data_IF_704331753927
#
_entry.id   IF_704331753927
#
_cell.length_a   1.000
_cell.length_b   1.000
_cell.length_c   1.000
_cell.angle_alpha   90.00
_cell.angle_beta   90.00
_cell.angle_gamma   90.00
#
_symmetry.space_group_name_H-M   'P 1'
#
loop_
_entity.id
_entity.type
_entity.pdbx_description
1 polymer ?
#
# COMPACT_ATOMS: atom_id res chain seq x y z
N UNK A 1 -72.73 2.71 -37.05
CA UNK A 1 -71.27 1.50 -37.31
C UNK A 1 -69.85 2.50 -38.00
N UNK A 2 -68.85 2.44 -37.25
CA UNK A 2 -67.64 2.07 -38.30
C UNK A 2 -66.69 2.74 -36.65
N UNK A 3 -66.25 2.08 -36.27
CA UNK A 3 -65.16 2.01 -34.81
C UNK A 3 -63.79 2.54 -35.84
N UNK A 4 -62.88 3.22 -35.27
CA UNK A 4 -61.59 3.82 -35.51
C UNK A 4 -60.74 3.23 -34.65
N UNK A 5 -60.38 2.30 -34.26
CA UNK A 5 -59.16 1.55 -33.81
C UNK A 5 -58.06 2.59 -34.02
N UNK A 6 -57.09 2.89 -33.32
CA UNK A 6 -56.23 4.17 -33.39
C UNK A 6 -55.24 3.01 -32.77
N UNK A 7 -54.20 2.48 -33.54
CA UNK A 7 -53.17 1.32 -33.15
C UNK A 7 -51.72 1.94 -32.27
N UNK A 8 -51.59 1.96 -31.53
CA UNK A 8 -50.68 2.70 -30.83
C UNK A 8 -49.27 1.90 -30.96
N UNK A 9 -48.56 2.83 -31.69
CA UNK A 9 -47.07 1.95 -32.33
C UNK A 9 -46.35 2.34 -31.02
N UNK A 10 -46.11 1.52 -30.64
CA UNK A 10 -45.00 1.45 -29.30
C UNK A 10 -43.48 1.09 -30.09
N UNK A 11 -42.95 2.25 -30.03
CA UNK A 11 -41.43 1.96 -30.40
C UNK A 11 -40.70 2.04 -29.76
N UNK A 12 -40.48 0.16 -30.16
CA UNK A 12 -39.48 -0.20 -29.01
C UNK A 12 -37.62 0.09 -29.44
N UNK A 13 -37.27 1.29 -28.78
CA UNK A 13 -35.40 1.61 -28.91
C UNK A 13 -34.91 0.95 -27.74
N UNK A 14 -34.61 -0.01 -29.01
CA UNK A 14 -32.88 -0.82 -28.45
C UNK A 14 -32.15 -0.28 -27.63
N UNK A 15 -32.02 0.43 -26.58
CA UNK A 15 -30.75 0.98 -25.94
C UNK A 15 -29.86 -0.18 -25.88
N UNK A 16 -28.67 0.08 -26.60
CA UNK A 16 -27.21 -1.02 -26.39
C UNK A 16 -27.07 -1.02 -24.97
N UNK A 17 -27.67 -2.27 -24.44
CA UNK A 17 -27.27 -2.37 -22.96
C UNK A 17 -25.68 -1.79 -22.42
N UNK A 18 -25.54 -0.60 -21.77
CA UNK A 18 -24.28 -0.30 -21.24
C UNK A 18 -24.12 -1.46 -20.59
N UNK A 19 -22.66 -2.32 -20.50
CA UNK A 19 -22.48 -3.14 -19.88
C UNK A 19 -22.04 -2.95 -18.69
N UNK A 20 -23.23 -3.44 -17.61
CA UNK A 20 -22.82 -2.49 -16.36
C UNK A 20 -21.26 -3.22 -16.11
N UNK A 21 -20.56 -2.14 -16.08
CA UNK A 21 -19.27 -2.64 -15.03
C UNK A 21 -19.72 -3.12 -13.93
N UNK A 22 -19.17 -4.45 -13.78
CA UNK A 22 -19.06 -5.28 -12.89
C UNK A 22 -18.93 -3.72 -11.44
N UNK A 23 -19.09 -4.15 -10.69
CA UNK A 23 -18.71 -3.69 -9.77
C UNK A 23 -17.37 -3.69 -8.90
N UNK A 24 -16.15 -2.89 -9.17
CA UNK A 24 -15.14 -2.70 -8.83
C UNK A 24 -14.99 -3.31 -7.20
N UNK A 25 -14.84 -4.95 -6.93
CA UNK A 25 -14.17 -5.60 -6.06
C UNK A 25 -12.70 -5.30 -5.13
N UNK A 26 -12.40 -4.06 -5.99
CA UNK A 26 -11.32 -3.71 -5.77
C UNK A 26 -11.18 -2.16 -5.60
N UNK A 27 -10.80 -1.73 -4.56
CA UNK A 27 -10.62 0.00 -4.08
C UNK A 27 -9.95 0.75 -2.54
N UNK A 28 -9.86 -0.87 -1.81
CA UNK A 28 -9.49 -0.01 -0.48
C UNK A 28 -8.20 -0.32 -0.16
N UNK A 29 -7.63 -1.91 -0.43
CA UNK A 29 -6.45 -2.37 -0.11
C UNK A 29 -4.57 -1.83 -0.91
N UNK A 30 -4.66 -1.83 -2.05
CA UNK A 30 -3.73 -0.94 -1.93
C UNK A 30 -3.73 0.73 -2.12
N UNK A 31 -4.97 1.34 -2.07
CA UNK A 31 -4.96 2.43 -1.82
C UNK A 31 -4.43 2.56 -0.37
N UNK A 32 -4.88 2.17 0.49
CA UNK A 32 -4.48 2.18 2.12
C UNK A 32 -3.02 1.73 2.04
N UNK A 33 -2.58 0.67 1.34
CA UNK A 33 -0.94 0.20 1.21
C UNK A 33 -0.23 1.21 0.65
N UNK A 34 -0.53 2.37 -0.39
CA UNK A 34 0.37 3.45 -0.46
C UNK A 34 -0.13 4.59 0.59
N UNK A 35 -1.10 5.05 0.64
CA UNK A 35 -1.19 6.12 2.01
C UNK A 35 -0.22 5.51 2.94
N UNK A 36 -0.10 4.42 3.42
CA UNK A 36 0.80 4.16 4.68
C UNK A 36 2.32 3.89 4.17
N UNK A 37 2.51 3.80 2.61
CA UNK A 37 3.78 3.67 2.25
C UNK A 37 4.38 5.62 2.03
N UNK A 38 3.33 5.99 1.99
CA UNK A 38 3.41 7.83 1.62
C UNK A 38 3.88 8.39 3.00
N UNK A 39 3.20 7.88 3.84
CA UNK A 39 3.32 8.30 5.42
C UNK A 39 4.40 7.71 6.02
N UNK A 40 4.64 6.35 5.42
CA UNK A 40 6.26 5.61 6.28
C UNK A 40 7.63 6.96 5.52
N UNK A 41 7.32 7.39 4.46
CA UNK A 41 8.40 8.01 3.70
C UNK A 41 8.61 9.42 4.56
N UNK A 42 7.54 10.07 4.79
CA UNK A 42 7.14 11.18 5.25
C UNK A 42 8.19 10.91 7.08
N UNK A 43 7.64 10.06 7.58
CA UNK A 43 8.12 10.14 8.65
C UNK A 43 9.33 9.56 8.76
N UNK A 44 10.36 8.84 7.88
CA UNK A 44 11.69 8.73 7.63
C UNK A 44 12.08 10.18 7.65
N UNK A 45 11.73 11.14 6.13
CA UNK A 45 12.48 12.31 6.09
C UNK A 45 12.51 13.02 7.22
N UNK A 46 11.29 13.47 8.02
CA UNK A 46 11.17 13.82 8.87
C UNK A 46 11.39 13.22 10.25
N UNK A 47 12.40 12.53 10.63
CA UNK A 47 12.53 11.26 11.64
C UNK A 47 11.74 11.78 12.86
N UNK A 48 10.50 11.42 12.64
CA UNK A 48 9.46 11.82 13.30
C UNK A 48 8.61 10.21 13.96
N UNK A 49 8.83 9.92 14.88
CA UNK A 49 8.68 9.16 16.02
C UNK A 49 6.79 9.01 15.83
N UNK A 50 6.11 9.73 15.90
CA UNK A 50 4.48 10.12 16.13
C UNK A 50 4.02 9.72 14.85
N UNK A 51 4.51 10.65 13.60
CA UNK A 51 4.58 10.17 12.32
C UNK A 51 4.78 8.54 11.89
N UNK A 52 5.50 8.17 12.16
CA UNK A 52 5.55 6.34 11.73
C UNK A 52 4.77 5.67 12.50
N UNK A 53 4.38 5.91 14.12
CA UNK A 53 3.36 5.25 14.48
C UNK A 53 1.85 5.21 13.84
N UNK A 54 1.53 5.99 13.68
CA UNK A 54 0.48 6.44 13.13
C UNK A 54 0.27 5.89 11.54
N UNK A 55 1.29 6.26 11.19
CA UNK A 55 0.91 4.56 9.86
C UNK A 55 1.63 3.68 9.63
N UNK A 56 2.15 3.24 10.77
CA UNK A 56 2.53 1.64 11.45
C UNK A 56 1.48 1.01 12.14
N UNK A 57 0.86 1.69 12.90
CA UNK A 57 0.32 0.79 14.07
C UNK A 57 -0.95 -0.15 13.26
N UNK A 58 -1.35 -0.07 12.23
CA UNK A 58 -2.46 -1.01 11.47
C UNK A 58 -2.07 -1.70 10.28
N UNK A 59 -0.89 -1.61 9.59
CA UNK A 59 0.12 -2.11 8.64
C UNK A 59 -0.72 -3.36 8.28
N UNK A 60 -0.21 -4.30 9.40
CA UNK A 60 -1.08 -5.55 9.66
C UNK A 60 -2.47 -6.02 8.94
N UNK A 61 -3.12 -4.97 9.63
CA UNK A 61 -4.50 -4.90 9.58
C UNK A 61 -4.97 -4.95 7.42
N UNK A 62 -4.45 -3.77 7.05
CA UNK A 62 -4.27 -3.46 5.83
C UNK A 62 -3.95 -4.48 4.89
N UNK A 63 -2.48 -5.27 5.66
CA UNK A 63 -1.99 -6.41 4.51
C UNK A 63 -2.90 -7.85 5.14
N UNK A 64 -3.85 -7.79 5.52
CA UNK A 64 -4.27 -9.10 5.91
C UNK A 64 -5.93 -9.10 6.23
N UNK A 65 -6.61 -7.75 5.77
CA UNK A 65 -7.87 -7.65 5.97
C UNK A 65 -8.64 -6.77 4.71
N UNK A 66 -8.63 -6.42 3.82
CA UNK A 66 -8.13 -5.41 2.76
C UNK A 66 -9.08 -6.63 1.85
N UNK A 67 -9.16 -8.09 1.66
CA UNK A 67 -9.68 -8.13 0.59
C UNK A 67 -8.53 -8.54 -0.53
N UNK A 68 -7.35 -7.64 -0.24
CA UNK A 68 -6.48 -8.17 -1.33
C UNK A 68 -5.38 -9.06 -0.89
N UNK A 69 -4.71 -9.99 -1.75
CA UNK A 69 -3.67 -10.89 -1.69
C UNK A 69 -2.24 -9.84 -1.92
N UNK A 70 -1.74 -9.43 -1.12
CA UNK A 70 -0.19 -8.74 -1.48
C UNK A 70 0.59 -9.46 -2.01
N UNK A 71 1.48 -9.42 -2.49
CA UNK A 71 2.97 -10.15 -2.98
C UNK A 71 4.06 -9.79 -1.72
N UNK A 72 4.91 -10.79 -1.37
CA UNK A 72 6.07 -10.46 -0.36
C UNK A 72 6.22 -9.46 -0.28
N UNK A 73 6.59 -8.55 -1.25
CA UNK A 73 7.35 -7.25 -1.02
C UNK A 73 6.62 -6.51 -0.65
N UNK A 74 5.40 -5.99 -1.20
CA UNK A 74 4.23 -5.82 -0.24
C UNK A 74 4.17 -5.55 1.31
N UNK A 75 3.82 -6.84 1.41
CA UNK A 75 3.76 -7.75 3.03
C UNK A 75 5.19 -7.19 3.90
N UNK A 76 6.09 -7.12 3.54
CA UNK A 76 7.91 -6.37 3.95
C UNK A 76 7.49 -4.90 4.66
N UNK A 77 6.40 -4.06 4.18
CA UNK A 77 5.85 -2.77 4.50
C UNK A 77 6.11 -3.09 6.36
N UNK A 78 5.62 -4.36 6.56
CA UNK A 78 5.38 -4.75 8.47
C UNK A 78 6.53 -4.39 8.55
N UNK A 79 7.42 -5.87 8.53
CA UNK A 79 8.93 -4.89 9.03
C UNK A 79 9.55 -4.60 8.82
N UNK A 80 9.35 -3.67 7.79
CA UNK A 80 10.48 -2.06 7.65
C UNK A 80 9.25 -1.18 8.52
N UNK A 81 8.28 -1.33 9.11
CA UNK A 81 7.90 -0.50 9.90
C UNK A 81 8.11 -0.89 11.52
N UNK A 82 8.36 -2.05 12.12
CA UNK A 82 9.12 -2.66 13.17
C UNK A 82 10.33 -2.21 13.19
N UNK A 83 11.17 -2.69 12.34
CA UNK A 83 12.58 -2.28 12.09
C UNK A 83 13.15 -0.58 12.16
N UNK A 84 12.09 0.43 11.35
CA UNK A 84 12.37 1.72 11.35
C UNK A 84 11.85 2.31 13.22
N UNK A 85 10.76 1.76 13.56
CA UNK A 85 10.26 2.64 14.97
C UNK A 85 11.49 1.91 16.25
N UNK A 86 12.22 0.70 15.79
CA UNK A 86 13.27 0.01 16.78
C UNK A 86 14.35 1.33 16.45
N UNK A 87 14.66 1.50 15.23
CA UNK A 87 15.80 2.61 15.10
C UNK A 87 15.66 3.97 15.73
N UNK A 88 14.09 4.55 15.39
CA UNK A 88 13.94 5.74 15.88
C UNK A 88 13.40 5.73 17.32
N UNK A 89 13.02 4.79 17.93
CA UNK A 89 13.30 4.85 19.96
C UNK A 89 14.90 4.81 20.32
N UNK A 90 14.90 5.53 21.33
CA UNK A 90 16.05 5.12 21.72
C UNK A 90 16.85 4.11 22.58
N UNK A 91 17.42 3.65 21.81
CA UNK A 91 18.07 2.12 21.62
C UNK A 91 19.86 2.20 22.62
N UNK A 92 19.37 2.22 24.18
CA UNK A 92 20.82 1.96 25.12
C UNK A 92 22.11 0.28 24.65
N UNK A 93 21.10 -0.24 23.97
CA UNK A 93 22.33 -1.54 23.85
C UNK A 93 22.34 -1.76 22.59
N UNK A 94 24.06 -1.48 22.27
CA UNK A 94 24.72 -2.35 20.80
C UNK A 94 23.94 -3.30 20.16
N UNK A 95 23.65 -4.56 21.32
CA UNK A 95 23.10 -6.14 20.75
C UNK A 95 21.77 -5.49 19.52
N UNK A 96 21.06 -4.47 20.23
CA UNK A 96 20.24 -4.29 19.83
C UNK A 96 20.08 -3.35 18.43
N UNK A 97 20.96 -2.60 18.27
CA UNK A 97 21.06 -1.74 17.26
C UNK A 97 21.45 -2.84 16.16
N UNK A 98 22.42 -3.82 16.37
CA UNK A 98 22.82 -4.69 15.36
C UNK A 98 21.61 -5.58 14.66
N UNK A 99 20.46 -5.87 15.83
CA UNK A 99 19.48 -6.97 15.20
C UNK A 99 18.57 -5.29 14.71
N UNK A 100 18.09 -4.50 14.73
CA UNK A 100 18.00 -3.68 14.22
C UNK A 100 18.04 -3.05 13.13
N UNK A 101 19.51 -3.15 12.63
CA UNK A 101 20.17 -3.10 10.96
C UNK A 101 19.89 -4.31 10.41
N UNK A 102 19.98 -5.16 10.54
CA UNK A 102 19.68 -6.51 9.65
C UNK A 102 18.62 -6.38 9.88
N UNK A 103 17.50 -6.29 10.40
CA UNK A 103 15.90 -6.10 10.42
C UNK A 103 15.70 -4.67 9.07
N UNK A 104 16.03 -4.03 9.14
CA UNK A 104 16.44 -2.79 8.12
C UNK A 104 16.84 -3.05 6.79
N UNK A 105 18.08 -3.71 6.88
CA UNK A 105 18.70 -4.51 5.75
C UNK A 105 17.66 -5.31 4.79
N UNK A 106 17.09 -6.13 6.06
CA UNK A 106 16.22 -7.58 5.13
C UNK A 106 14.90 -6.94 4.79
N UNK A 107 14.43 -6.20 5.00
CA UNK A 107 13.32 -5.60 5.43
C UNK A 107 13.42 -4.77 3.66
N UNK A 108 14.26 -3.38 3.98
CA UNK A 108 14.49 -3.02 2.74
C UNK A 108 15.29 -3.84 1.55
N UNK A 109 15.82 -4.64 1.44
CA UNK A 109 15.71 -5.65 0.44
C UNK A 109 14.74 -5.84 -0.17
N UNK A 110 13.78 -6.63 0.75
CA UNK A 110 12.21 -7.14 0.64
C UNK A 110 11.38 -6.63 -0.50
N UNK A 111 11.12 -5.03 -0.19
CA UNK A 111 10.72 -4.27 -0.06
C UNK A 111 11.13 -3.34 -1.66
N UNK A 112 12.43 -3.55 -1.74
CA UNK A 112 13.37 -3.44 -2.63
C UNK A 112 12.89 -4.24 -4.46
N UNK A 113 12.85 -5.11 -4.37
CA UNK A 113 12.11 -6.28 -4.87
C UNK A 113 10.41 -6.17 -5.79
N UNK A 114 9.66 -5.21 -5.54
CA UNK A 114 8.89 -4.50 -5.90
C UNK A 114 8.70 -4.73 -6.86
N UNK A 115 7.74 -5.11 -8.00
CA UNK A 115 6.91 -5.41 -9.11
C UNK A 115 5.41 -4.61 -9.64
N UNK A 116 5.62 -3.94 -10.59
CA UNK A 116 4.42 -3.35 -11.06
C UNK A 116 2.98 -4.75 -10.59
N UNK A 117 2.05 -3.69 -10.17
CA UNK A 117 1.04 -4.58 -9.85
C UNK A 117 -0.36 -3.74 -11.14
N UNK A 118 -0.85 -4.50 -11.65
CA UNK A 118 -1.65 -3.49 -12.37
C UNK A 118 -2.74 -2.72 -11.81
N UNK A 119 -3.42 -2.98 -10.65
CA UNK A 119 -4.18 -2.69 -9.46
C UNK A 119 -3.67 -1.52 -8.74
N UNK A 120 -2.58 -1.14 -8.90
CA UNK A 120 -1.73 -0.26 -7.93
C UNK A 120 -0.17 -0.02 -8.19
N UNK A 121 -0.32 0.49 -9.89
CA UNK A 121 0.95 0.72 -10.98
C UNK A 121 2.00 1.61 -10.33
N UNK A 122 1.73 2.78 -9.13
CA UNK A 122 2.30 3.28 -8.44
C UNK A 122 3.28 2.38 -7.33
N UNK A 123 2.56 1.44 -6.81
CA UNK A 123 2.90 0.94 -5.55
C UNK A 123 4.65 0.48 -5.76
N UNK A 124 4.73 -0.11 -6.70
CA UNK A 124 6.75 -0.40 -7.09
C UNK A 124 7.53 0.69 -6.88
N UNK A 125 7.63 1.65 -7.35
CA UNK A 125 8.18 3.06 -7.36
C UNK A 125 7.76 3.54 -5.86
N UNK A 126 6.91 3.40 -5.04
CA UNK A 126 6.86 3.33 -3.85
C UNK A 126 7.91 2.86 -2.75
N UNK A 127 7.44 1.54 -3.36
CA UNK A 127 8.21 0.75 -2.60
C UNK A 127 9.98 0.49 -2.96
N UNK A 128 10.38 1.09 -4.08
CA UNK A 128 11.83 1.23 -4.26
C UNK A 128 12.42 2.31 -3.45
N UNK A 129 11.36 3.61 -3.56
CA UNK A 129 11.64 4.61 -2.86
C UNK A 129 12.28 4.31 -0.92
N UNK A 130 10.99 3.82 -0.41
CA UNK A 130 10.93 3.47 0.92
C UNK A 130 12.41 2.56 0.98
N UNK A 131 12.77 1.40 -0.23
CA UNK A 131 13.68 0.90 0.06
C UNK A 131 15.20 1.70 -0.14
N UNK A 132 15.15 2.81 -0.79
CA UNK A 132 16.43 3.48 -0.70
C UNK A 132 16.52 4.69 0.66
N UNK A 133 15.55 4.93 1.18
CA UNK A 133 15.07 5.19 2.08
C UNK A 133 15.91 4.46 3.45
N UNK A 134 15.58 3.69 3.58
CA UNK A 134 15.83 2.51 4.90
C UNK A 134 17.46 2.32 4.37
N UNK A 135 17.85 1.70 2.79
CA UNK A 135 19.42 2.14 2.88
C UNK A 135 19.96 3.14 2.90
N UNK A 136 19.35 4.01 2.97
CA UNK A 136 20.26 5.63 3.18
C UNK A 136 20.19 5.31 5.18
N UNK A 137 19.35 5.21 5.50
CA UNK A 137 19.27 5.25 7.42
C UNK A 137 20.13 4.01 7.66
N UNK A 138 20.10 3.57 7.38
CA UNK A 138 20.92 2.18 7.77
C UNK A 138 22.54 2.77 7.65
N UNK A 139 23.10 3.06 6.50
CA UNK A 139 24.52 3.91 6.29
C UNK A 139 24.53 5.08 7.51
N UNK A 140 23.83 5.38 7.77
CA UNK A 140 23.93 6.67 8.65
C UNK A 140 23.79 5.72 10.06
N UNK A 141 23.51 5.47 10.43
CA UNK A 141 23.03 4.90 12.14
C UNK A 141 23.39 3.39 12.38
N UNK A 142 23.91 2.42 10.99
CA UNK A 142 24.32 1.54 11.70
C UNK A 142 26.07 1.12 11.29
N UNK A 143 26.69 2.27 10.68
CA UNK A 143 27.89 2.27 10.63
C UNK A 143 28.92 2.20 11.57
#
# INVERSE_FOLDING_TARGET
MRHRFFAILALLVAIPGTACAAPMQDGGGWRMWEYRADGLMKAIETANLNLLDAHCSDVGRVLTRSGVKFPAWAQSLRPACAALRNLFEPVGDLRRVRIVCRNLKQAGKEIGRAREVAEAPEADDRARQISAMIAQLRKDACS
#
